data_IF_860931841437
#
_entry.id   IF_860931841437
#
_cell.length_a   1.000
_cell.length_b   1.000
_cell.length_c   1.000
_cell.angle_alpha   90.00
_cell.angle_beta   90.00
_cell.angle_gamma   90.00
#
_symmetry.space_group_name_H-M   'P 1'
#
loop_
_entity.id
_entity.type
_entity.pdbx_description
1 polymer ?
#
# COMPACT_ATOMS: atom_id res chain seq x y z
N UNK A 1 -18.44 -3.75 7.56
CA UNK A 1 -17.94 -3.05 8.65
C UNK A 1 -16.71 -4.32 9.73
N UNK A 2 -16.32 -5.23 8.87
CA UNK A 2 -15.80 -5.89 10.05
C UNK A 2 -14.13 -6.34 10.06
N UNK A 3 -13.62 -6.46 8.47
CA UNK A 3 -12.61 -7.22 8.06
C UNK A 3 -11.10 -5.78 8.20
N UNK A 4 -11.79 -4.43 8.44
CA UNK A 4 -10.48 -4.05 8.66
C UNK A 4 -10.15 -3.95 10.10
N UNK A 5 -10.62 -4.15 10.87
CA UNK A 5 -10.49 -4.91 12.21
C UNK A 5 -9.75 -5.71 12.75
N UNK A 6 -10.33 -7.13 12.13
CA UNK A 6 -9.60 -8.09 12.37
C UNK A 6 -8.09 -8.72 11.71
N UNK A 7 -8.22 -7.29 10.58
CA UNK A 7 -6.35 -7.37 10.15
C UNK A 7 -5.63 -6.90 10.79
N UNK A 8 -5.42 -5.68 11.90
CA UNK A 8 -5.19 -5.19 12.27
C UNK A 8 -4.64 -5.88 13.87
N UNK A 9 -5.16 -7.05 13.82
CA UNK A 9 -5.05 -7.93 14.63
C UNK A 9 -4.54 -9.23 14.86
N UNK A 10 -4.03 -9.33 12.98
CA UNK A 10 -3.22 -10.54 13.20
C UNK A 10 -1.50 -10.16 13.49
N UNK A 11 -0.71 -11.23 14.23
CA UNK A 11 0.60 -11.45 14.57
C UNK A 11 1.83 -10.81 13.26
N UNK A 12 1.11 -10.64 12.56
CA UNK A 12 1.50 -10.36 10.89
C UNK A 12 2.17 -8.93 11.00
N UNK A 13 3.38 -8.46 10.84
CA UNK A 13 3.76 -6.85 10.29
C UNK A 13 2.96 -6.28 9.07
N UNK A 14 2.14 -4.89 9.42
CA UNK A 14 1.81 -4.19 8.58
C UNK A 14 2.16 -2.84 8.41
N UNK A 15 2.62 -2.81 7.45
CA UNK A 15 3.38 -1.07 7.27
C UNK A 15 2.30 -0.91 6.34
N UNK A 16 2.32 0.66 6.14
CA UNK A 16 1.54 1.66 5.36
C UNK A 16 2.56 2.62 4.29
N UNK A 17 1.41 3.34 3.58
CA UNK A 17 2.41 4.66 2.81
C UNK A 17 0.57 5.43 2.61
N UNK A 18 0.34 6.26 2.75
CA UNK A 18 -0.57 7.37 1.71
C UNK A 18 0.07 8.43 0.44
N UNK A 19 -1.05 8.27 -0.48
CA UNK A 19 -0.38 9.13 -1.42
C UNK A 19 -1.46 10.06 -2.29
N UNK A 20 -1.29 11.08 -2.58
CA UNK A 20 -1.90 12.18 -3.30
C UNK A 20 -2.81 11.39 -4.46
N UNK A 21 -3.36 12.25 -5.17
CA UNK A 21 -4.28 11.82 -6.25
C UNK A 21 -3.34 12.19 -7.63
N UNK A 22 -2.18 12.50 -7.72
CA UNK A 22 -1.44 11.77 -8.59
C UNK A 22 -0.38 10.71 -8.00
N UNK A 23 -0.87 9.89 -7.12
CA UNK A 23 0.14 8.94 -6.74
C UNK A 23 1.38 9.16 -6.03
N UNK A 24 1.69 10.67 -5.71
CA UNK A 24 3.21 10.68 -4.90
C UNK A 24 2.57 10.26 -3.48
N UNK A 25 3.93 9.91 -3.22
CA UNK A 25 3.86 9.63 -1.58
C UNK A 25 4.32 10.71 -1.12
N UNK A 26 3.06 10.89 -0.11
CA UNK A 26 3.17 11.77 1.12
C UNK A 26 3.08 11.26 2.80
N UNK A 27 3.21 10.45 3.30
CA UNK A 27 3.53 10.11 4.29
C UNK A 27 3.69 8.17 4.47
N UNK A 28 4.49 8.04 4.92
CA UNK A 28 5.12 6.30 5.25
C UNK A 28 5.54 5.58 6.43
N UNK A 29 5.19 4.81 6.75
CA UNK A 29 5.84 4.10 8.14
C UNK A 29 7.60 3.39 7.64
N UNK A 30 7.82 3.24 8.91
CA UNK A 30 9.25 3.42 9.10
C UNK A 30 10.03 2.21 8.14
N UNK A 31 9.54 1.07 8.16
CA UNK A 31 10.02 -0.04 7.44
C UNK A 31 9.14 -0.77 6.13
N UNK A 32 8.24 0.26 5.07
CA UNK A 32 7.30 -0.38 4.26
C UNK A 32 8.40 -0.36 2.88
N UNK A 33 9.58 0.13 3.19
CA UNK A 33 10.71 -0.36 2.18
C UNK A 33 11.15 -1.42 1.68
N UNK A 34 10.96 -2.36 2.73
CA UNK A 34 11.29 -3.63 2.51
C UNK A 34 10.30 -4.60 1.79
N UNK A 35 9.28 -4.09 1.28
CA UNK A 35 8.25 -4.73 0.40
C UNK A 35 8.21 -3.62 -1.06
N UNK A 36 9.28 -2.82 -1.56
CA UNK A 36 9.45 -1.90 -2.24
C UNK A 36 10.31 -2.86 -3.18
N UNK A 37 9.89 -2.56 -4.40
CA UNK A 37 10.66 -3.37 -5.55
C UNK A 37 12.45 -2.16 -5.53
N UNK A 38 11.87 -0.56 -5.22
CA UNK A 38 13.68 0.84 -5.22
C UNK A 38 13.24 0.97 -3.86
N UNK A 39 14.03 0.24 -2.77
CA UNK A 39 13.61 0.88 -1.88
C UNK A 39 14.01 1.92 -1.59
N UNK A 40 14.90 2.77 -2.20
CA UNK A 40 15.74 3.80 -1.70
C UNK A 40 14.52 4.87 -2.75
N UNK A 41 13.79 4.72 -3.36
CA UNK A 41 12.58 5.62 -4.32
C UNK A 41 11.63 5.74 -3.39
N UNK A 42 11.02 4.78 -1.96
CA UNK A 42 10.50 4.85 -1.40
C UNK A 42 10.03 6.40 -0.26
N UNK A 43 10.53 7.22 -0.91
CA UNK A 43 10.03 8.91 -0.43
C UNK A 43 8.76 9.72 -0.90
N UNK A 44 8.74 10.75 0.07
CA UNK A 44 7.73 11.22 -0.19
C UNK A 44 8.29 12.63 -1.23
N UNK A 45 6.87 12.79 -2.36
CA UNK A 45 6.97 13.33 -3.49
C UNK A 45 7.48 12.72 -4.37
N UNK A 46 7.54 10.91 -4.31
CA UNK A 46 8.20 10.25 -5.34
C UNK A 46 6.47 9.72 -5.73
N UNK A 47 6.85 9.01 -7.01
CA UNK A 47 5.51 8.52 -7.77
C UNK A 47 5.58 6.95 -7.04
N UNK A 48 4.23 6.52 -6.32
CA UNK A 48 4.78 5.01 -5.24
C UNK A 48 4.69 4.07 -6.54
N UNK A 49 4.17 4.33 -8.15
CA UNK A 49 4.24 2.80 -8.93
C UNK A 49 5.45 2.51 -9.26
N UNK A 50 6.36 3.39 -9.18
CA UNK A 50 7.75 3.19 -9.56
C UNK A 50 7.97 2.31 -7.96
N UNK A 51 7.78 2.72 -6.94
CA UNK A 51 8.00 1.77 -6.12
C UNK A 51 7.45 0.12 -5.66
N UNK A 52 5.92 0.32 -6.08
CA UNK A 52 5.25 -0.68 -6.16
C UNK A 52 4.78 -0.84 -7.23
N UNK A 53 4.89 -1.34 -8.35
CA UNK A 53 5.07 -1.70 -9.78
C UNK A 53 3.45 -2.50 -10.12
N UNK A 54 3.13 -3.18 -9.11
CA UNK A 54 1.60 -3.56 -8.81
C UNK A 54 0.67 -2.62 -9.30
N UNK A 55 0.99 -1.19 -9.22
CA UNK A 55 -0.11 -0.10 -9.34
C UNK A 55 -0.11 0.45 -10.34
N UNK A 56 0.84 -0.32 -11.74
CA UNK A 56 0.48 0.26 -12.88
C UNK A 56 -0.88 -0.29 -13.58
N UNK A 57 -1.20 0.75 -14.32
CA UNK A 57 -2.41 -0.03 -14.93
C UNK A 57 -3.89 -0.01 -14.04
N UNK A 58 -3.36 0.46 -12.37
CA UNK A 58 -5.09 0.46 -11.83
C UNK A 58 -5.30 1.77 -11.41
N UNK A 59 -4.59 2.82 -12.14
CA UNK A 59 -4.81 4.22 -11.89
C UNK A 59 -6.49 4.49 -11.99
N UNK A 60 -7.19 4.34 -12.80
CA UNK A 60 -8.57 4.32 -12.84
C UNK A 60 -9.20 3.98 -11.57
N UNK A 61 -8.74 2.35 -10.95
CA UNK A 61 -9.38 1.54 -9.89
C UNK A 61 -9.04 3.05 -8.78
N UNK A 62 -8.05 3.27 -8.60
CA UNK A 62 -7.05 4.40 -7.59
C UNK A 62 -8.16 5.35 -7.21
N UNK A 63 -8.33 6.17 -8.50
CA UNK A 63 -9.07 7.24 -9.14
C UNK A 63 -10.76 6.98 -8.41
N UNK A 64 -11.40 6.01 -8.79
CA UNK A 64 -12.43 5.51 -8.09
C UNK A 64 -12.50 5.40 -7.12
N UNK A 65 -11.47 4.59 -5.89
CA UNK A 65 -11.62 4.53 -4.49
C UNK A 65 -11.48 6.32 -4.12
N UNK A 66 -10.59 7.18 -4.57
CA UNK A 66 -10.58 8.92 -4.39
C UNK A 66 -12.13 9.39 -4.51
N UNK A 67 -12.50 9.40 -5.28
CA UNK A 67 -13.83 9.92 -6.29
C UNK A 67 -14.70 8.80 -5.08
N UNK A 68 -15.09 8.28 -4.17
CA UNK A 68 -16.10 7.27 -3.64
C UNK A 68 -16.68 6.24 -4.52
N UNK A 69 -16.14 6.29 -5.51
CA UNK A 69 -17.42 5.49 -6.44
C UNK A 69 -16.97 3.73 -6.31
N UNK A 70 -15.91 3.58 -5.78
CA UNK A 70 -15.34 2.45 -5.10
C UNK A 70 -14.57 2.40 -3.85
N UNK A 71 -14.89 1.46 -2.98
CA UNK A 71 -14.97 1.08 -1.66
C UNK A 71 -13.09 1.28 -1.17
N UNK A 72 -12.69 0.05 -1.29
CA UNK A 72 -11.25 -0.34 -1.48
C UNK A 72 -10.68 -1.33 -2.62
N UNK A 73 -9.78 -1.66 -2.97
CA UNK A 73 -9.04 -2.25 -3.73
C UNK A 73 -8.01 -3.47 -3.34
N UNK A 74 -8.12 -4.67 -3.09
CA UNK A 74 -6.98 -5.43 -2.68
C UNK A 74 -5.98 -6.21 -3.45
N UNK A 75 -5.05 -6.35 -3.46
CA UNK A 75 -4.28 -7.29 -4.20
C UNK A 75 -3.40 -8.12 -3.58
N UNK A 76 -3.49 -9.52 -3.50
CA UNK A 76 -3.02 -10.74 -2.85
C UNK A 76 -1.93 -11.56 -3.47
N UNK A 77 -1.52 -12.09 -2.59
CA UNK A 77 0.22 -12.65 -2.90
C UNK A 77 0.93 -12.13 -3.71
N UNK A 78 1.29 -10.77 -3.38
CA UNK A 78 2.42 -10.51 -3.93
C UNK A 78 3.39 -10.76 -3.43
N UNK A 79 4.78 -10.91 -4.01
CA UNK A 79 5.77 -11.60 -3.76
C UNK A 79 7.27 -11.33 -3.90
N UNK A 80 7.81 -10.88 -3.38
CA UNK A 80 9.33 -9.52 -3.76
C UNK A 80 10.41 -10.05 -3.39
N UNK A 81 11.56 -10.34 -3.68
CA UNK A 81 12.74 -10.84 -3.61
C UNK A 81 13.44 -9.74 -2.87
N UNK A 82 13.96 -9.82 -1.48
CA UNK A 82 14.20 -8.91 -0.29
C UNK A 82 15.95 -9.05 -0.67
N UNK A 83 16.56 -8.12 -0.31
CA UNK A 83 17.82 -8.04 -0.17
C UNK A 83 18.81 -8.88 0.39
N UNK A 84 18.37 -9.70 1.02
CA UNK A 84 18.98 -10.82 1.72
C UNK A 84 18.66 -12.56 0.69
N UNK A 85 17.58 -12.01 -0.69
CA UNK A 85 17.47 -13.13 -1.59
C UNK A 85 16.57 -14.11 -0.85
N UNK A 86 15.49 -13.76 0.08
CA UNK A 86 14.41 -14.80 1.00
C UNK A 86 12.95 -13.85 0.14
N UNK A 87 12.09 -14.37 -0.13
CA UNK A 87 11.25 -14.10 -1.05
C UNK A 87 10.25 -13.51 0.53
N UNK A 88 9.68 -11.92 0.61
CA UNK A 88 8.89 -11.70 1.31
C UNK A 88 7.34 -11.77 0.47
N UNK A 89 6.30 -12.95 1.11
CA UNK A 89 4.98 -12.20 0.65
C UNK A 89 4.34 -11.33 1.33
N UNK A 90 3.37 -10.61 0.90
CA UNK A 90 2.46 -9.43 1.45
C UNK A 90 1.13 -9.39 0.72
N UNK A 91 0.51 -8.76 1.20
CA UNK A 91 -0.98 -8.33 0.34
C UNK A 91 -1.09 -6.57 0.21
N UNK A 92 -1.73 -6.08 -0.13
CA UNK A 92 -1.63 -5.04 -0.64
C UNK A 92 -3.08 -4.46 -0.17
N UNK A 93 -3.77 -3.56 0.50
CA UNK A 93 -5.20 -3.02 0.32
C UNK A 93 -5.00 -1.70 0.46
N UNK A 94 -5.82 -0.70 -0.59
CA UNK A 94 -6.19 0.36 -0.84
C UNK A 94 -6.93 0.92 -0.73
N UNK A 95 -7.42 1.73 0.37
CA UNK A 95 -8.67 2.66 0.21
C UNK A 95 -8.44 4.28 0.54
N UNK A 96 -9.27 4.81 0.80
CA UNK A 96 -9.40 6.69 0.90
C UNK A 96 -9.22 6.76 2.35
N UNK A 97 -8.01 7.60 2.17
CA UNK A 97 -7.34 7.82 3.46
C UNK A 97 -8.72 8.19 4.76
N UNK A 98 -9.32 7.91 5.77
CA UNK A 98 -10.31 8.33 6.88
C UNK A 98 -9.77 9.01 7.77
N UNK A 99 -8.39 9.63 8.17
CA UNK A 99 -8.52 10.36 8.62
C UNK A 99 -7.96 12.24 8.11
N UNK A 100 -7.75 12.17 6.96
CA UNK A 100 -7.34 13.53 6.33
C UNK A 100 -8.89 13.93 5.49
N UNK A 101 -10.19 13.23 5.74
CA UNK A 101 -11.53 14.26 5.06
C UNK A 101 -10.83 15.74 5.61
N UNK A 102 -11.54 16.64 4.03
CA UNK A 102 -11.51 16.18 2.91
C UNK A 102 -10.56 16.17 2.06
N UNK A 103 -9.45 16.35 2.35
CA UNK A 103 -8.09 15.74 1.48
C UNK A 103 -8.12 14.46 0.55
N UNK A 104 -8.19 14.38 -0.97
CA UNK A 104 -8.38 13.81 -2.17
C UNK A 104 -6.55 12.67 -1.38
N UNK A 105 -6.91 12.00 -0.27
CA UNK A 105 -5.57 10.90 -0.62
C UNK A 105 -6.13 9.32 -0.35
N UNK A 106 -5.28 8.61 -0.74
CA UNK A 106 -5.26 7.02 -0.53
C UNK A 106 -4.19 6.59 0.34
N UNK A 107 -4.83 5.45 1.41
CA UNK A 107 -4.13 5.08 2.53
C UNK A 107 -3.37 3.69 1.67
N UNK A 108 -2.84 3.18 1.43
CA UNK A 108 -2.30 1.65 0.94
C UNK A 108 -1.40 0.90 2.12
N UNK A 109 -2.44 -0.12 2.58
CA UNK A 109 -1.69 -0.51 3.20
C UNK A 109 -1.07 -2.17 3.29
N UNK A 110 -0.08 -2.52 3.83
CA UNK A 110 0.99 -3.51 3.04
C UNK A 110 1.09 -4.51 4.28
N UNK A 111 0.83 -5.81 4.34
CA UNK A 111 0.32 -6.87 5.06
C UNK A 111 1.66 -8.35 5.16
N UNK A 112 2.36 -8.58 5.79
CA UNK A 112 3.11 -9.37 5.44
C UNK A 112 2.82 -10.53 5.84
N UNK A 113 2.06 -11.82 4.61
CA UNK A 113 2.02 -12.75 5.05
C UNK A 113 2.45 -14.37 4.63
N UNK A 114 3.96 -14.06 5.09
CA UNK A 114 5.35 -14.65 4.95
C UNK A 114 4.43 -16.07 6.23
N UNK A 115 4.47 -17.24 5.99
CA UNK A 115 4.52 -18.09 6.68
C UNK A 115 5.74 -18.67 7.70
N UNK A 116 5.30 -18.33 8.99
CA UNK A 116 7.09 -18.00 9.93
C UNK A 116 7.28 -19.88 10.14
#
# INVERSE_FOLDING_TARGET
MTTFLTELFSPNRIEYLTVDRNFHILEKSSEVQQFADCPDEVMPGNDVRVCFPELFGLEDVLIDIIERRQVNFELEGVSRLGGNNLPVYFDINISKNPTKEPVDELIILIKDVSEK
#
